data_IF_814782516705
#
_entry.id   IF_814782516705
#
_cell.length_a   1.000
_cell.length_b   1.000
_cell.length_c   1.000
_cell.angle_alpha   90.00
_cell.angle_beta   90.00
_cell.angle_gamma   90.00
#
_symmetry.space_group_name_H-M   'P 1'
#
loop_
_entity.id
_entity.type
_entity.pdbx_description
1 polymer ?
#
# COMPACT_ATOMS: atom_id res chain seq x y z
N UNK A 1 22.44 -1.53 -16.56
CA UNK A 1 23.59 -0.75 -17.34
C UNK A 1 23.04 0.61 -17.14
N UNK A 2 21.42 0.79 -17.81
CA UNK A 2 20.70 1.36 -18.27
C UNK A 2 20.82 2.73 -16.77
N UNK A 3 20.84 2.12 -15.59
CA UNK A 3 20.95 3.25 -14.68
C UNK A 3 21.95 4.03 -14.09
N UNK A 4 23.13 3.48 -14.51
CA UNK A 4 24.25 4.39 -14.78
C UNK A 4 24.76 5.15 -15.84
N UNK A 5 24.11 4.70 -17.54
CA UNK A 5 24.08 5.78 -18.49
C UNK A 5 23.21 7.52 -18.07
N UNK A 6 21.97 6.85 -17.17
CA UNK A 6 20.78 7.66 -17.28
C UNK A 6 21.74 8.83 -15.81
N UNK A 7 22.58 8.68 -14.87
CA UNK A 7 23.22 9.06 -13.82
C UNK A 7 24.47 10.39 -14.70
N UNK A 8 24.56 9.49 -15.74
CA UNK A 8 26.00 10.04 -16.35
C UNK A 8 25.07 11.10 -17.27
N UNK A 9 24.51 10.85 -17.95
CA UNK A 9 23.66 11.96 -18.72
C UNK A 9 23.17 12.82 -18.04
N UNK A 10 22.48 13.02 -16.79
CA UNK A 10 22.06 14.14 -15.95
C UNK A 10 23.02 14.64 -15.46
N UNK A 11 24.08 13.91 -15.17
CA UNK A 11 25.38 14.74 -14.86
C UNK A 11 26.03 15.55 -15.96
N UNK A 12 25.98 15.56 -16.85
CA UNK A 12 26.85 15.79 -18.35
C UNK A 12 25.73 17.05 -18.54
N UNK A 13 24.69 17.39 -18.59
CA UNK A 13 23.42 17.54 -19.11
C UNK A 13 23.83 19.33 -17.45
N UNK A 14 23.64 18.68 -16.64
CA UNK A 14 23.29 19.70 -15.38
C UNK A 14 25.09 20.73 -15.51
N UNK A 15 26.37 19.68 -15.64
CA UNK A 15 27.38 20.42 -15.93
C UNK A 15 27.30 21.63 -17.14
N UNK A 16 26.67 21.11 -18.21
CA UNK A 16 26.80 21.98 -19.47
C UNK A 16 25.66 23.42 -19.32
N UNK A 17 24.85 22.99 -18.60
CA UNK A 17 23.70 24.07 -18.34
C UNK A 17 24.03 25.38 -17.44
N UNK A 18 25.22 24.47 -16.28
CA UNK A 18 25.41 25.34 -15.33
C UNK A 18 27.01 26.32 -15.94
N UNK A 19 27.50 25.66 -16.65
CA UNK A 19 29.16 26.30 -17.34
C UNK A 19 27.91 27.48 -18.61
N UNK A 20 27.10 27.25 -19.33
CA UNK A 20 26.38 28.16 -20.06
C UNK A 20 25.70 29.55 -18.73
N UNK A 21 24.84 28.91 -17.84
CA UNK A 21 24.33 29.92 -16.54
C UNK A 21 25.36 31.36 -15.95
N UNK A 22 26.54 30.43 -16.04
CA UNK A 22 27.72 31.47 -15.60
C UNK A 22 28.05 32.27 -16.55
N UNK A 23 27.83 32.77 -17.82
CA UNK A 23 27.75 33.47 -18.48
C UNK A 23 26.91 34.80 -18.79
N UNK A 24 26.05 34.65 -17.75
CA UNK A 24 25.15 35.41 -17.70
C UNK A 24 25.05 35.85 -15.46
N UNK A 25 25.95 34.54 -15.03
CA UNK A 25 25.96 34.85 -13.58
C UNK A 25 27.14 34.83 -13.12
N UNK A 26 28.23 35.28 -13.18
CA UNK A 26 29.37 35.02 -13.19
C UNK A 26 29.80 34.85 -11.63
N UNK A 27 29.27 35.75 -10.89
CA UNK A 27 29.38 35.51 -9.15
C UNK A 27 29.13 34.56 -8.47
N UNK A 28 28.17 33.26 -9.30
CA UNK A 28 27.44 31.97 -8.61
C UNK A 28 28.88 31.22 -8.96
N UNK A 29 30.30 31.43 -9.40
CA UNK A 29 30.99 30.43 -9.61
C UNK A 29 31.01 29.30 -8.12
N UNK A 30 31.09 30.29 -7.39
CA UNK A 30 31.26 29.45 -5.71
C UNK A 30 30.36 28.34 -5.52
N UNK A 31 29.10 27.83 -6.50
CA UNK A 31 28.51 26.63 -6.46
C UNK A 31 29.11 25.72 -7.55
N UNK A 32 30.05 25.96 -8.10
CA UNK A 32 30.75 25.00 -8.76
C UNK A 32 31.21 23.61 -8.46
N UNK A 33 32.08 23.78 -6.83
CA UNK A 33 31.86 22.65 -6.54
C UNK A 33 31.10 22.21 -6.11
N UNK A 34 29.80 23.03 -5.64
CA UNK A 34 28.42 21.49 -5.36
C UNK A 34 27.90 21.01 -6.47
N UNK A 35 28.12 21.49 -7.76
CA UNK A 35 27.24 21.13 -9.05
C UNK A 35 28.58 19.98 -9.64
N UNK A 36 29.78 20.07 -9.41
CA UNK A 36 30.47 19.05 -9.47
C UNK A 36 30.29 18.17 -8.68
N UNK A 37 29.86 17.80 -7.49
CA UNK A 37 29.67 17.01 -6.58
C UNK A 37 28.78 15.64 -6.89
N UNK A 38 29.56 14.74 -7.54
CA UNK A 38 29.14 13.80 -7.97
C UNK A 38 27.64 13.43 -6.82
N UNK A 39 26.21 13.50 -7.31
CA UNK A 39 25.26 13.17 -6.68
C UNK A 39 25.10 11.58 -6.61
N UNK A 40 26.07 11.06 -5.37
CA UNK A 40 26.09 9.19 -5.08
C UNK A 40 24.31 9.50 -4.78
N UNK A 41 23.63 9.02 -5.80
CA UNK A 41 22.39 8.11 -6.06
C UNK A 41 22.64 6.80 -4.94
N UNK A 42 22.40 6.70 -3.82
CA UNK A 42 22.24 5.47 -3.09
C UNK A 42 22.08 4.81 -3.97
N UNK A 43 22.40 3.56 -4.63
CA UNK A 43 21.46 2.74 -5.02
C UNK A 43 21.45 1.52 -4.08
N UNK A 44 20.71 2.09 -3.05
CA UNK A 44 20.12 0.91 -2.13
C UNK A 44 19.33 0.28 -2.50
N UNK A 45 19.90 -1.14 -2.85
CA UNK A 45 18.90 -2.13 -4.43
C UNK A 45 17.72 -2.66 -3.02
N UNK A 46 18.05 -2.55 -1.53
CA UNK A 46 17.51 -3.70 -0.78
C UNK A 46 16.63 -2.21 -0.17
N UNK A 47 15.85 -1.08 -0.71
CA UNK A 47 14.83 -0.54 -0.09
C UNK A 47 13.94 -0.92 0.87
N UNK A 48 13.37 -1.23 1.71
CA UNK A 48 11.70 -2.36 2.29
C UNK A 48 11.06 -2.35 1.21
N UNK A 49 10.26 -3.03 1.02
CA UNK A 49 8.74 -2.74 0.15
C UNK A 49 7.71 -3.59 1.10
N UNK A 50 6.85 -2.89 2.15
CA UNK A 50 6.42 -3.28 2.65
C UNK A 50 5.15 -2.74 2.88
N UNK A 51 3.83 -3.14 2.62
CA UNK A 51 2.56 -2.85 3.11
C UNK A 51 2.55 -1.81 1.76
N UNK A 52 2.54 -2.43 0.15
CA UNK A 52 3.08 -1.75 -1.11
C UNK A 52 1.29 -0.53 -1.16
N UNK A 53 0.34 -1.30 -0.86
CA UNK A 53 -1.18 -0.74 -1.27
C UNK A 53 -1.14 0.66 0.01
N UNK A 54 -0.78 0.21 0.97
CA UNK A 54 -0.79 1.41 2.11
C UNK A 54 -0.17 2.45 1.90
N UNK A 55 1.36 2.07 2.11
CA UNK A 55 2.37 3.35 1.40
C UNK A 55 1.72 4.07 -0.23
N UNK A 56 1.36 3.36 -0.83
CA UNK A 56 0.52 4.34 -2.26
C UNK A 56 -0.51 5.12 -1.68
N UNK A 57 -1.44 4.53 -0.87
CA UNK A 57 -2.40 4.93 -0.83
C UNK A 57 -2.51 6.69 0.16
N UNK A 58 -1.13 6.62 0.87
CA UNK A 58 -0.57 7.59 2.21
C UNK A 58 -0.08 8.61 1.87
N UNK A 59 0.90 8.05 -0.12
CA UNK A 59 1.49 9.15 -0.70
C UNK A 59 0.55 10.17 -1.69
N UNK A 60 -0.66 9.27 -2.19
CA UNK A 60 -1.55 10.29 -2.71
C UNK A 60 -2.19 11.16 -1.91
N UNK A 61 -2.02 12.37 -1.61
CA UNK A 61 -2.09 13.39 -0.76
C UNK A 61 -1.68 14.11 0.14
N UNK A 62 -0.28 13.76 0.62
CA UNK A 62 1.18 13.57 1.28
C UNK A 62 1.93 14.51 0.20
N UNK A 63 2.39 15.84 0.68
CA UNK A 63 3.68 15.82 0.17
C UNK A 63 5.03 16.31 1.47
N UNK A 64 4.79 15.35 2.51
CA UNK A 64 5.88 15.57 3.59
C UNK A 64 6.79 14.43 3.32
N UNK A 65 8.16 14.91 3.85
CA UNK A 65 9.09 14.25 3.52
C UNK A 65 9.25 13.03 4.68
N UNK A 66 8.50 13.30 5.38
CA UNK A 66 8.11 12.23 6.54
C UNK A 66 6.77 11.74 7.17
N UNK A 67 6.46 10.83 6.26
CA UNK A 67 5.11 10.28 7.29
C UNK A 67 5.08 9.69 8.10
N UNK A 68 4.66 9.49 9.35
CA UNK A 68 4.67 8.56 10.50
C UNK A 68 2.85 7.84 10.55
N UNK A 69 2.90 6.37 10.63
CA UNK A 69 1.43 5.84 10.11
C UNK A 69 1.83 4.87 11.65
N UNK A 70 0.27 4.20 11.60
CA UNK A 70 0.15 2.62 12.67
C UNK A 70 0.49 1.86 12.40
N UNK A 71 1.56 1.58 10.68
CA UNK A 71 2.06 -0.23 10.41
C UNK A 71 2.75 -0.49 11.35
N UNK A 72 2.67 -1.54 12.53
CA UNK A 72 3.13 -2.70 12.55
C UNK A 72 4.20 -3.46 11.49
N UNK A 73 5.83 -3.18 11.88
CA UNK A 73 6.12 -3.43 10.63
C UNK A 73 5.83 -5.53 11.03
N UNK A 74 6.17 -6.27 12.19
CA UNK A 74 6.08 -7.31 12.67
C UNK A 74 4.58 -8.04 11.78
N UNK A 75 3.72 -7.31 12.71
CA UNK A 75 2.38 -7.64 12.05
C UNK A 75 2.35 -7.68 10.73
N UNK A 76 2.47 -6.67 9.96
CA UNK A 76 2.26 -6.66 8.39
C UNK A 76 3.16 -8.04 7.71
N UNK A 77 4.36 -8.22 8.46
CA UNK A 77 5.25 -9.37 7.53
C UNK A 77 4.64 -10.47 7.68
N UNK A 78 4.38 -10.82 9.31
CA UNK A 78 3.11 -12.11 9.87
C UNK A 78 2.37 -12.29 8.96
N UNK A 79 1.45 -11.51 8.42
CA UNK A 79 0.39 -11.35 7.51
C UNK A 79 0.11 -11.50 6.13
N UNK A 80 0.92 -10.68 5.71
CA UNK A 80 1.94 -11.30 4.30
C UNK A 80 1.88 -12.89 4.02
N UNK A 81 2.78 -13.30 4.76
CA UNK A 81 3.38 -14.67 4.87
C UNK A 81 2.20 -15.52 5.19
N UNK A 82 1.06 -15.34 6.01
CA UNK A 82 0.06 -16.04 5.80
C UNK A 82 -0.95 -16.17 5.26
N UNK A 83 -0.75 -14.86 4.26
CA UNK A 83 -2.17 -14.72 3.43
C UNK A 83 -1.41 -15.27 1.92
N UNK A 84 0.09 -15.74 1.91
CA UNK A 84 0.42 -16.06 0.96
C UNK A 84 0.65 -17.24 1.12
N UNK A 85 0.40 -17.84 2.15
CA UNK A 85 0.23 -19.47 2.23
C UNK A 85 -1.05 -20.11 2.33
N UNK A 86 -2.12 -19.00 2.57
CA UNK A 86 -3.54 -19.20 2.41
C UNK A 86 -4.06 -18.88 0.61
N UNK A 87 -3.37 -18.68 0.03
CA UNK A 87 -3.12 -18.13 -1.27
C UNK A 87 -3.01 -19.96 -1.93
N UNK A 88 -1.66 -20.24 -1.74
CA UNK A 88 -0.98 -21.22 -2.05
C UNK A 88 -1.31 -22.57 -2.22
N UNK A 89 -2.19 -23.02 -0.76
CA UNK A 89 -3.38 -23.88 -0.07
C UNK A 89 -4.49 -24.02 -1.31
N UNK A 90 -5.07 -22.43 -1.28
CA UNK A 90 -6.62 -22.58 -1.98
C UNK A 90 -6.40 -22.39 -3.71
N UNK A 91 -5.47 -22.12 -4.26
CA UNK A 91 -4.88 -22.22 -5.60
C UNK A 91 -5.85 -22.98 -6.36
N UNK A 92 -5.87 -24.16 -5.89
CA UNK A 92 -6.51 -25.82 -6.22
C UNK A 92 -8.22 -25.19 -6.20
N UNK A 93 -8.81 -24.29 -5.64
CA UNK A 93 -10.44 -24.19 -5.42
C UNK A 93 -10.40 -22.91 -6.33
N UNK A 94 -9.40 -22.10 -7.36
CA UNK A 94 -9.89 -21.13 -7.80
C UNK A 94 -9.09 -20.03 -6.86
N UNK A 95 -9.16 -19.71 -6.01
CA UNK A 95 -9.18 -18.53 -5.19
C UNK A 95 -6.94 -18.20 -5.46
N UNK A 96 -6.96 -17.43 -5.82
CA UNK A 96 -5.57 -16.50 -6.46
C UNK A 96 -5.21 -15.45 -6.04
N UNK A 97 -6.53 -14.59 -4.99
CA UNK A 97 -6.21 -13.49 -4.95
C UNK A 97 -6.81 -13.28 -3.09
N UNK A 98 -6.42 -12.52 -2.13
CA UNK A 98 -7.04 -12.02 -1.20
C UNK A 98 -6.72 -10.39 -0.73
N UNK A 99 -7.25 -10.11 0.19
CA UNK A 99 -7.35 -8.66 0.51
C UNK A 99 -7.53 -8.61 2.38
N UNK A 100 -6.42 -8.21 3.29
CA UNK A 100 -7.01 -7.82 4.81
C UNK A 100 -6.52 -6.66 5.19
N UNK A 101 -7.13 -6.20 6.03
CA UNK A 101 -7.08 -5.35 7.04
C UNK A 101 -6.59 -5.84 8.52
N UNK A 102 -5.73 -5.32 9.43
CA UNK A 102 -6.05 -5.41 10.53
C UNK A 102 -5.64 -4.45 11.40
N UNK A 103 -6.95 -4.16 12.05
CA UNK A 103 -6.91 -3.05 12.96
C UNK A 103 -7.15 -3.39 14.54
N UNK A 104 -6.29 -2.02 15.30
CA UNK A 104 -6.84 -2.02 16.40
C UNK A 104 -8.11 -1.31 17.29
N UNK A 105 -8.66 -2.38 17.65
CA UNK A 105 -10.21 -2.17 18.04
C UNK A 105 -10.44 -1.15 18.99
N UNK A 106 -9.56 -0.66 19.85
CA UNK A 106 -9.75 0.16 20.89
C UNK A 106 -9.32 1.53 20.28
N UNK A 107 -7.86 2.07 19.43
CA UNK A 107 -7.62 2.80 18.84
C UNK A 107 -8.01 3.29 17.18
N UNK A 108 -8.52 2.03 16.63
CA UNK A 108 -9.35 1.99 15.32
C UNK A 108 -8.25 2.21 14.51
N UNK A 109 -6.51 2.20 15.03
CA UNK A 109 -5.67 1.90 14.05
C UNK A 109 -5.49 0.95 12.79
N UNK A 110 -5.00 1.05 11.85
CA UNK A 110 -4.51 0.20 11.11
C UNK A 110 -3.31 0.30 11.02
N UNK A 111 -3.13 -1.36 11.56
CA UNK A 111 -2.14 -1.57 11.83
C UNK A 111 -1.31 -2.69 11.10
N UNK A 112 -1.94 -3.38 10.22
CA UNK A 112 -1.41 -4.03 8.47
C UNK A 112 -2.42 -3.76 7.77
N UNK A 113 -2.20 -3.92 6.44
CA UNK A 113 -3.12 -3.86 5.30
C UNK A 113 -2.44 -4.23 4.13
N UNK A 114 -2.96 -5.45 3.40
CA UNK A 114 -2.53 -5.99 2.36
C UNK A 114 -3.47 -5.83 1.01
N UNK A 115 -3.82 -5.28 -0.15
CA UNK A 115 -4.50 -4.55 -0.76
C UNK A 115 -4.99 -6.16 -1.94
N UNK A 116 -4.16 -7.09 -2.01
CA UNK A 116 -3.99 -8.08 -2.67
C UNK A 116 -3.27 -9.08 -2.50
N UNK A 117 -2.71 -10.42 -2.93
CA UNK A 117 -1.75 -11.13 -2.68
C UNK A 117 -0.66 -11.09 -3.25
N UNK A 118 0.01 -10.34 -4.39
CA UNK A 118 0.60 -10.13 -4.76
C UNK A 118 0.90 -9.00 -5.25
N UNK A 119 1.93 -8.16 -4.84
CA UNK A 119 1.73 -6.65 -5.63
C UNK A 119 2.27 -6.54 -7.21
N UNK A 120 3.44 -6.95 -7.63
CA UNK A 120 3.71 -7.60 -8.76
C UNK A 120 3.28 -8.65 -9.75
N UNK A 121 2.20 -8.92 -9.29
CA UNK A 121 1.10 -9.69 -10.37
C UNK A 121 0.34 -9.27 -10.70
N UNK A 122 0.35 -9.44 -12.29
CA UNK A 122 -0.51 -8.60 -13.19
C UNK A 122 -1.87 -9.20 -13.70
N UNK A 123 -1.67 -10.99 -13.30
CA UNK A 123 -2.59 -11.89 -13.87
C UNK A 123 -4.11 -11.73 -12.58
N UNK A 124 -3.86 -11.25 -11.64
CA UNK A 124 -4.22 -11.19 -10.26
C UNK A 124 -4.93 -9.71 -9.94
N UNK A 125 -4.53 -8.86 -10.64
CA UNK A 125 -4.95 -7.22 -10.66
C UNK A 125 -3.80 -6.30 -9.46
N UNK A 126 -2.71 -7.24 -9.45
CA UNK A 126 -1.99 -7.27 -8.32
C UNK A 126 -1.65 -5.86 -7.12
N UNK A 127 -1.67 -4.74 -8.25
CA UNK A 127 -1.68 -3.29 -7.61
C UNK A 127 -2.90 -2.38 -7.12
N UNK A 128 -3.98 -3.56 -7.51
CA UNK A 128 -5.55 -2.82 -7.17
C UNK A 128 -5.51 -3.14 -5.13
N UNK A 129 -5.73 -2.05 -4.82
CA UNK A 129 -6.39 -2.38 -3.24
C UNK A 129 -7.53 -2.51 -2.90
N UNK A 130 -7.50 -3.90 -2.75
CA UNK A 130 -9.37 -4.97 -2.77
C UNK A 130 -9.90 -4.90 -1.09
N UNK A 131 -9.03 -3.43 -0.08
CA UNK A 131 -9.23 -3.21 0.66
C UNK A 131 -10.29 -1.97 0.90
N UNK A 132 -9.94 -1.54 -0.63
CA UNK A 132 -10.72 -0.10 -0.72
C UNK A 132 -12.25 -0.39 -1.61
N UNK A 133 -12.09 -1.59 -2.69
CA UNK A 133 -13.08 -1.99 -3.24
C UNK A 133 -14.41 -2.28 -2.60
N UNK A 134 -15.39 -1.92 -3.53
CA UNK A 134 -17.10 -2.32 -3.07
C UNK A 134 -16.66 -3.63 -3.47
N UNK A 135 -17.59 -4.57 -2.63
CA UNK A 135 -17.76 -5.78 -2.91
C UNK A 135 -19.08 -6.34 -2.36
N UNK A 136 -19.97 -7.10 -2.52
CA UNK A 136 -20.75 -7.96 -1.50
C UNK A 136 -20.28 -8.48 -0.34
N UNK A 137 -20.57 -7.74 0.78
CA UNK A 137 -20.45 -8.64 2.03
C UNK A 137 -21.11 -10.07 2.45
N UNK A 138 -21.82 -10.14 1.39
CA UNK A 138 -22.29 -12.01 2.08
C UNK A 138 -22.93 -11.88 2.89
N UNK A 139 -22.82 -13.09 3.62
CA UNK A 139 -23.35 -13.25 5.28
C UNK A 139 -22.59 -12.40 6.27
N UNK A 140 -21.64 -12.05 5.77
CA UNK A 140 -20.78 -11.05 6.80
C UNK A 140 -22.41 -9.66 7.67
N UNK A 141 -22.83 -9.30 6.51
CA UNK A 141 -24.18 -8.27 6.86
C UNK A 141 -25.24 -8.53 7.80
N UNK A 142 -24.91 -10.02 7.96
CA UNK A 142 -25.87 -10.78 8.78
C UNK A 142 -26.50 -10.01 10.23
N UNK A 143 -24.64 -9.77 10.48
CA UNK A 143 -24.45 -9.28 12.15
C UNK A 143 -25.59 -8.17 12.53
N UNK A 144 -25.65 -6.88 11.36
CA UNK A 144 -25.72 -5.73 10.85
C UNK A 144 -27.51 -5.90 11.10
N UNK A 145 -27.95 -6.76 10.63
CA UNK A 145 -29.58 -6.77 10.25
C UNK A 145 -30.20 -7.48 11.99
N UNK A 146 -29.45 -8.69 12.37
CA UNK A 146 -29.55 -8.71 13.66
C UNK A 146 -29.91 -7.65 15.01
N UNK A 147 -28.48 -6.72 14.93
CA UNK A 147 -28.44 -5.44 15.66
C UNK A 147 -29.39 -4.66 15.50
N UNK A 148 -30.02 -4.43 14.37
CA UNK A 148 -30.77 -3.44 14.00
C UNK A 148 -32.52 -4.28 14.44
N UNK A 149 -32.04 -5.38 14.37
CA UNK A 149 -33.45 -6.13 14.67
C UNK A 149 -33.61 -5.71 15.96
N UNK A 150 -32.79 -6.01 17.02
CA UNK A 150 -32.28 -6.05 18.62
C UNK A 150 -33.13 -4.20 19.08
N UNK A 151 -32.03 -3.29 17.89
CA UNK A 151 -32.68 -1.65 18.62
C UNK A 151 -33.96 -1.58 18.38
N UNK A 152 -34.89 -2.56 17.08
CA UNK A 152 -35.80 -1.90 17.00
C UNK A 152 -36.85 -3.16 17.84
N UNK A 153 -36.03 -3.46 18.75
CA UNK A 153 -37.03 -5.24 19.72
C UNK A 153 -37.93 -5.50 19.20
N UNK A 154 -37.76 -5.79 18.00
CA UNK A 154 -38.44 -6.96 16.54
C UNK A 154 -37.98 -8.38 17.47
N UNK A 155 -37.23 -8.50 17.97
CA UNK A 155 -36.18 -10.13 18.33
C UNK A 155 -35.74 -9.87 19.46
N UNK A 156 -35.34 -10.51 20.28
CA UNK A 156 -34.59 -11.15 21.48
C UNK A 156 -33.15 -12.50 21.25
N UNK A 157 -32.32 -12.45 22.45
CA UNK A 157 -31.16 -13.37 21.84
C UNK A 157 -32.23 -15.00 21.91
N UNK A 158 -33.72 -14.96 22.64
CA UNK A 158 -34.12 -16.13 22.18
C UNK A 158 -35.25 -16.41 21.32
N UNK A 159 -35.33 -14.99 20.73
CA UNK A 159 -36.65 -15.37 19.77
C UNK A 159 -36.11 -16.58 18.62
N UNK A 160 -37.77 -17.49 18.72
CA UNK A 160 -37.89 -18.69 17.41
C UNK A 160 -37.91 -17.61 16.50
N UNK A 161 -36.87 -18.03 14.95
CA UNK A 161 -36.71 -17.57 14.05
C UNK A 161 -37.38 -18.92 12.75
N UNK A 162 -38.34 -18.49 11.84
CA UNK A 162 -38.72 -19.45 10.93
C UNK A 162 -37.54 -19.62 9.69
N UNK A 163 -37.09 -20.71 9.91
CA UNK A 163 -36.50 -21.46 8.97
C UNK A 163 -37.25 -22.58 8.27
N UNK A 164 -37.78 -22.17 6.96
CA UNK A 164 -38.42 -22.29 6.28
C UNK A 164 -38.46 -21.89 4.97
N UNK A 165 -38.07 -22.95 3.47
CA UNK A 165 -38.09 -22.76 2.26
C UNK A 165 -39.55 -21.30 1.87
N UNK A 166 -39.02 -20.35 1.15
CA UNK A 166 -39.83 -19.55 1.08
C UNK A 166 -39.39 -19.86 -0.77
N UNK A 167 -40.99 -19.34 -1.11
CA UNK A 167 -40.91 -19.37 -2.82
C UNK A 167 -41.43 -18.05 -3.69
#
# INVERSE_FOLDING_TARGET
MLLKCIAFLILSLTLTAFTEWLTTHPQDIIYNKLISLLIKFNQNKNLPFIAPHFTLDILTGNDSPIIYTTIDKNLQTTIEKQVRLYINDREKYGINNASVILIDFTTMEVLASIGSGEFFNNDICGQINGTKSRRSPGSALKAFVYALSFDQSLIHPLALLKDTPTY
#
